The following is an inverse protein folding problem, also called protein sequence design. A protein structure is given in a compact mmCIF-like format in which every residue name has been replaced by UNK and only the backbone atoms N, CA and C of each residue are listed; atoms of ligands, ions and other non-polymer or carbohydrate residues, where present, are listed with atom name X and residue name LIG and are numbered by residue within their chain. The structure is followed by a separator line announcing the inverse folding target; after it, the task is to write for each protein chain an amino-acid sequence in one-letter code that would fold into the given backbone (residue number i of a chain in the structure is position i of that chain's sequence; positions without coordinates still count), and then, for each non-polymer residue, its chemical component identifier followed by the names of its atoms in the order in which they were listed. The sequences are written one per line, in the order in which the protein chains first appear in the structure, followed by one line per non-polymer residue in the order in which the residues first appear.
data_IF_375472371004
#
_entry.id   IF_375472371004
#
_cell.length_a   1.000
_cell.length_b   1.000
_cell.length_c   1.000
_cell.angle_alpha   90.00
_cell.angle_beta   90.00
_cell.angle_gamma   90.00
#
_symmetry.space_group_name_H-M   'P 1'
#
loop_
_entity.id
_entity.type
_entity.pdbx_description
1 polymer ?
#
# COMPACT_ATOMS: atom_id res chain seq x y z
N UNK A 1 15.09 4.79 -34.79
CA UNK A 1 14.61 4.60 -33.58
C UNK A 1 13.35 4.76 -33.41
N UNK A 2 11.60 4.01 -32.50
CA UNK A 2 10.61 4.04 -32.52
C UNK A 2 10.73 5.07 -31.76
N UNK A 3 9.53 5.90 -31.66
CA UNK A 3 8.89 6.96 -30.89
C UNK A 3 9.34 6.22 -29.41
N UNK A 4 8.81 5.31 -29.72
CA UNK A 4 8.03 4.44 -28.16
C UNK A 4 9.31 4.14 -27.52
N UNK A 5 10.69 3.73 -28.17
CA UNK A 5 11.42 3.47 -27.60
C UNK A 5 13.05 4.92 -27.26
N UNK A 6 12.42 6.01 -27.66
CA UNK A 6 13.55 7.32 -27.03
C UNK A 6 11.91 7.75 -26.17
N UNK A 7 11.22 7.27 -26.05
CA UNK A 7 10.02 7.77 -24.47
C UNK A 7 10.54 7.07 -23.66
N UNK A 8 10.73 5.45 -23.44
CA UNK A 8 11.15 5.01 -22.61
C UNK A 8 12.42 5.47 -22.15
N UNK A 9 13.10 5.40 -22.47
CA UNK A 9 14.73 5.89 -22.64
C UNK A 9 14.94 7.19 -22.16
N UNK A 10 13.94 8.25 -22.36
CA UNK A 10 13.69 9.60 -21.70
C UNK A 10 13.24 9.63 -20.28
N UNK A 11 12.40 8.56 -19.95
CA UNK A 11 11.85 8.67 -18.82
C UNK A 11 12.83 7.95 -17.89
N UNK A 12 13.81 6.55 -18.32
CA UNK A 12 15.19 5.81 -17.94
C UNK A 12 15.64 6.75 -17.45
N UNK A 13 16.15 7.79 -18.35
CA UNK A 13 17.16 8.98 -18.00
C UNK A 13 16.80 9.83 -16.61
N UNK A 14 15.36 10.16 -16.50
CA UNK A 14 15.07 10.91 -15.09
C UNK A 14 14.99 10.40 -14.44
N UNK A 15 14.52 9.00 -14.24
CA UNK A 15 14.76 7.98 -13.02
C UNK A 15 15.73 7.69 -12.62
N UNK A 16 17.50 7.19 -13.12
CA UNK A 16 18.50 7.46 -13.11
C UNK A 16 18.93 8.64 -12.45
N UNK A 17 18.74 9.70 -12.58
CA UNK A 17 19.38 10.93 -11.59
C UNK A 17 19.47 10.41 -10.06
N UNK A 18 20.30 10.87 -9.56
CA UNK A 18 20.92 10.86 -7.70
C UNK A 18 19.20 11.12 -7.34
N UNK A 19 18.87 12.33 -7.71
CA UNK A 19 17.64 13.62 -6.92
C UNK A 19 16.89 13.71 -8.42
N UNK A 20 15.70 13.22 -8.19
CA UNK A 20 14.74 12.88 -9.47
C UNK A 20 13.83 14.59 -9.41
N UNK A 21 13.87 15.03 -10.84
CA UNK A 21 13.15 16.49 -10.61
C UNK A 21 11.53 15.65 -10.74
N UNK A 22 10.96 16.02 -10.14
CA UNK A 22 9.27 15.77 -9.35
C UNK A 22 8.82 16.23 -10.79
N UNK A 23 8.73 17.84 -10.84
CA UNK A 23 8.15 18.41 -12.18
C UNK A 23 8.28 17.72 -13.59
N UNK A 24 9.51 17.49 -13.78
CA UNK A 24 10.00 16.89 -15.09
C UNK A 24 9.53 15.06 -15.49
N UNK A 25 9.50 14.75 -14.14
CA UNK A 25 8.82 13.40 -14.09
C UNK A 25 6.95 13.19 -14.29
N UNK A 26 6.44 14.32 -13.76
CA UNK A 26 4.89 14.16 -13.85
C UNK A 26 4.46 14.62 -15.38
N UNK A 27 5.51 15.91 -15.76
CA UNK A 27 4.99 16.43 -17.41
C UNK A 27 5.56 15.37 -18.38
N UNK A 28 6.47 14.53 -18.19
CA UNK A 28 6.84 13.26 -18.85
C UNK A 28 5.86 11.92 -18.75
N UNK A 29 5.15 11.76 -17.35
CA UNK A 29 4.20 11.26 -17.12
C UNK A 29 2.94 11.47 -17.66
N UNK A 30 2.14 12.57 -17.78
CA UNK A 30 0.94 13.07 -18.10
C UNK A 30 0.19 12.46 -19.23
N UNK A 31 1.01 11.94 -20.40
CA UNK A 31 0.64 11.35 -21.43
C UNK A 31 0.43 9.83 -21.28
N UNK A 32 0.62 9.20 -20.39
CA UNK A 32 0.77 7.68 -19.72
C UNK A 32 2.29 7.51 -19.21
N UNK A 33 2.81 6.38 -18.77
CA UNK A 33 3.80 5.76 -18.25
C UNK A 33 4.59 4.24 -19.55
N UNK A 34 4.68 4.29 -19.99
CA UNK A 34 5.50 3.01 -20.56
C UNK A 34 5.30 2.00 -19.90
N UNK A 35 4.44 0.71 -20.32
CA UNK A 35 4.20 -0.63 -19.26
C UNK A 35 5.20 -1.12 -20.23
N UNK A 36 6.87 -0.79 -19.59
CA UNK A 36 7.83 -1.71 -19.47
C UNK A 36 8.83 -1.62 -17.85
N UNK A 37 9.67 -2.73 -18.10
CA UNK A 37 10.89 -2.74 -17.47
C UNK A 37 10.43 -2.61 -15.79
N UNK A 38 8.82 -2.33 -15.42
CA UNK A 38 8.54 -2.35 -13.97
C UNK A 38 8.26 -0.57 -14.19
N UNK A 39 8.40 0.42 -15.15
CA UNK A 39 8.41 1.84 -14.96
C UNK A 39 7.40 2.75 -14.67
N UNK A 40 6.54 1.71 -14.42
CA UNK A 40 4.92 2.11 -13.75
C UNK A 40 5.30 1.76 -12.33
N UNK A 41 5.52 0.75 -11.92
CA UNK A 41 5.82 0.92 -10.06
C UNK A 41 6.75 1.71 -9.74
N UNK A 42 7.43 2.44 -10.11
CA UNK A 42 8.72 3.47 -9.75
C UNK A 42 8.01 4.94 -9.89
N UNK A 43 7.69 4.92 -11.21
CA UNK A 43 7.03 6.54 -11.13
C UNK A 43 5.56 6.35 -10.37
N UNK A 44 4.68 5.39 -10.26
CA UNK A 44 3.47 5.46 -9.46
C UNK A 44 4.09 5.70 -7.68
N UNK A 45 5.03 5.13 -7.35
CA UNK A 45 5.84 5.08 -5.60
C UNK A 45 5.72 6.61 -5.68
N UNK A 46 6.93 7.44 -6.87
CA UNK A 46 7.03 8.54 -6.74
C UNK A 46 6.05 9.45 -6.75
N UNK A 47 5.09 9.53 -7.76
CA UNK A 47 3.90 10.25 -8.22
C UNK A 47 2.87 10.43 -6.79
N UNK A 48 2.50 9.19 -6.48
CA UNK A 48 1.99 9.22 -4.95
C UNK A 48 2.75 9.61 -3.83
N UNK A 49 3.95 9.90 -4.17
CA UNK A 49 4.87 10.38 -2.77
C UNK A 49 5.06 8.95 -1.82
N UNK A 50 4.86 8.38 -2.36
CA UNK A 50 5.75 7.01 -1.29
C UNK A 50 7.24 6.90 -1.02
N UNK A 51 7.78 6.78 -2.07
CA UNK A 51 9.35 7.45 -2.51
C UNK A 51 9.67 9.08 -2.59
N UNK A 52 10.45 9.72 -1.77
CA UNK A 52 11.06 10.66 -1.95
C UNK A 52 12.35 10.75 -3.66
N UNK A 53 12.23 12.34 -3.89
CA UNK A 53 13.45 12.22 -5.13
C UNK A 53 14.23 11.80 -4.74
N UNK A 54 14.98 11.90 -3.77
CA UNK A 54 16.58 11.52 -3.40
C UNK A 54 16.41 9.56 -4.05
N UNK A 55 16.96 8.93 -4.79
CA UNK A 55 17.22 7.34 -4.89
C UNK A 55 17.95 6.74 -3.37
N UNK A 56 18.81 7.62 -2.92
CA UNK A 56 19.60 6.98 -1.96
C UNK A 56 18.97 6.04 -0.70
N UNK A 57 17.38 7.13 -0.88
CA UNK A 57 16.52 6.61 0.66
C UNK A 57 15.83 5.92 0.37
N UNK A 58 15.49 5.45 -1.03
CA UNK A 58 14.80 4.23 -1.27
C UNK A 58 14.60 3.50 -0.84
N UNK A 59 15.84 2.82 -0.60
CA UNK A 59 16.12 1.66 0.05
C UNK A 59 15.92 1.25 1.67
N UNK A 60 16.03 2.19 2.45
CA UNK A 60 15.48 2.37 4.05
C UNK A 60 14.00 2.95 3.72
N UNK A 61 13.44 4.12 3.27
CA UNK A 61 11.91 3.81 3.43
C UNK A 61 11.18 2.86 2.65
N UNK A 62 11.70 2.29 1.96
CA UNK A 62 10.74 0.85 1.67
C UNK A 62 11.34 -0.55 2.49
N UNK A 63 12.11 -0.02 3.27
CA UNK A 63 12.36 -1.09 4.53
C UNK A 63 11.80 -0.94 5.59
N UNK A 64 11.47 0.24 5.81
CA UNK A 64 10.93 1.03 6.90
C UNK A 64 9.44 0.77 6.64
N UNK A 65 8.80 1.21 6.01
CA UNK A 65 7.21 0.80 5.41
C UNK A 65 6.83 -0.42 5.71
N UNK A 66 7.50 -1.32 4.91
CA UNK A 66 6.94 -2.88 4.79
C UNK A 66 7.02 -3.23 6.63
N UNK A 67 8.04 -3.04 6.94
CA UNK A 67 8.01 -3.37 8.68
C UNK A 67 7.22 -2.34 9.48
N UNK A 68 6.51 -1.20 9.23
CA UNK A 68 5.68 -1.10 9.57
C UNK A 68 4.21 -1.52 9.55
N UNK A 69 3.82 -2.04 7.79
CA UNK A 69 3.08 -2.64 7.73
C UNK A 69 2.71 -3.99 8.43
N UNK A 70 3.54 -4.36 8.34
CA UNK A 70 3.72 -6.21 9.16
C UNK A 70 3.52 -5.82 10.91
N UNK A 71 3.64 -4.69 11.76
CA UNK A 71 3.46 -4.38 12.80
C UNK A 71 1.87 -4.16 12.88
N UNK A 72 1.49 -3.13 11.69
CA UNK A 72 -0.01 -3.39 11.78
C UNK A 72 -0.81 -4.14 11.47
N UNK A 73 -0.11 -5.16 11.03
CA UNK A 73 -1.02 -6.63 11.14
C UNK A 73 -1.20 -7.00 11.96
N UNK A 74 0.33 -7.40 12.68
CA UNK A 74 0.21 -7.98 14.16
C UNK A 74 -0.69 -7.43 15.26
N UNK A 75 -0.95 -5.77 15.09
CA UNK A 75 -1.44 -5.20 15.96
C UNK A 75 -3.35 -5.10 15.87
N UNK A 76 -3.71 -5.09 14.41
CA UNK A 76 -4.92 -5.12 14.24
C UNK A 76 -5.48 -6.43 13.75
N UNK A 77 -5.04 -7.20 13.98
CA UNK A 77 -5.52 -8.59 13.71
C UNK A 77 -5.35 -9.49 14.64
N UNK A 78 -6.08 -9.07 16.01
CA UNK A 78 -6.14 -9.93 16.87
C UNK A 78 -7.32 -10.13 17.28
N UNK A 79 -7.00 -11.94 17.59
CA UNK A 79 -8.17 -12.11 18.03
C UNK A 79 -8.67 -12.22 19.51
N UNK A 80 -9.75 -11.51 20.08
CA UNK A 80 -10.15 -11.18 21.07
C UNK A 80 -10.09 -12.41 21.85
N UNK A 81 -9.04 -12.47 22.98
CA UNK A 81 -8.79 -13.53 24.08
C UNK A 81 -7.78 -14.54 23.60
N UNK A 82 -6.89 -14.08 22.90
CA UNK A 82 -5.31 -14.27 22.81
C UNK A 82 -4.82 -13.37 23.95
N UNK A 83 -4.83 -11.99 24.21
CA UNK A 83 -4.55 -10.89 25.06
C UNK A 83 -4.69 -10.74 26.68
N UNK A 84 -5.63 -12.26 26.78
CA UNK A 84 -6.06 -11.92 28.15
C UNK A 84 -5.47 -13.09 29.51
N UNK A 85 -4.32 -12.15 30.08
CA UNK A 85 -4.05 -13.33 30.79
C UNK A 85 -4.83 -13.15 32.11
N UNK A 86 -4.84 -14.28 32.40
CA UNK A 86 -6.14 -14.70 34.10
C UNK A 86 -6.86 -13.97 34.87
N UNK A 87 -7.42 -12.43 34.26
CA UNK A 87 -8.25 -11.67 34.84
C UNK A 87 -8.60 -10.81 33.80
N UNK A 88 -9.62 -10.98 33.30
CA UNK A 88 -10.50 -10.44 32.43
C UNK A 88 -11.87 -10.04 32.81
N UNK A 89 -12.14 -8.90 32.90
CA UNK A 89 -13.13 -7.84 32.92
C UNK A 89 -13.77 -8.26 31.51
N UNK A 90 -13.19 -7.98 30.58
CA UNK A 90 -13.99 -8.05 29.53
C UNK A 90 -14.53 -9.19 28.66
N UNK A 91 -15.73 -8.92 28.46
CA UNK A 91 -16.43 -9.86 27.47
C UNK A 91 -17.59 -10.14 26.05
N UNK A 92 -17.54 -10.94 25.86
CA UNK A 92 -18.34 -10.99 24.43
C UNK A 92 -19.32 -10.16 24.27
N UNK A 93 -20.12 -9.65 25.28
CA UNK A 93 -21.31 -9.05 25.52
C UNK A 93 -21.21 -7.83 25.89
N UNK A 94 -20.24 -6.99 26.59
CA UNK A 94 -19.87 -5.76 26.47
C UNK A 94 -19.66 -5.04 25.72
N UNK A 95 -20.48 -3.85 25.96
CA UNK A 95 -21.11 -3.21 25.21
C UNK A 95 -20.57 -1.93 25.53
N UNK A 96 -19.57 -1.57 26.09
CA UNK A 96 -18.74 -0.47 26.47
C UNK A 96 -17.86 -0.53 25.57
N UNK A 97 -17.43 1.19 25.19
CA UNK A 97 -16.33 1.59 24.31
C UNK A 97 -14.92 1.24 24.46
N UNK A 98 -14.86 0.51 25.65
CA UNK A 98 -13.39 0.05 25.73
C UNK A 98 -13.30 -1.34 25.73
N UNK A 99 -14.31 -2.18 25.15
CA UNK A 99 -14.22 -3.53 25.49
C UNK A 99 -13.60 -4.26 23.90
N UNK A 100 -13.04 -4.75 23.97
CA UNK A 100 -11.79 -5.22 23.13
C UNK A 100 -13.33 -6.42 21.94
N UNK A 101 -13.69 -7.24 22.42
CA UNK A 101 -15.12 -7.98 21.84
C UNK A 101 -15.94 -6.91 21.15
N UNK A 102 -16.30 -5.71 21.67
CA UNK A 102 -16.75 -5.09 20.90
C UNK A 102 -16.26 -3.88 19.76
N UNK A 103 -15.52 -3.78 19.64
CA UNK A 103 -13.93 -3.28 18.52
C UNK A 103 -13.99 -4.47 17.92
N UNK A 104 -13.77 -6.08 18.32
CA UNK A 104 -13.24 -6.61 17.39
C UNK A 104 -14.69 -7.18 16.17
N UNK A 105 -15.88 -7.03 17.42
CA UNK A 105 -17.17 -7.48 16.46
C UNK A 105 -17.92 -6.52 15.20
N UNK A 106 -17.39 -5.25 15.47
CA UNK A 106 -17.15 -4.20 14.45
C UNK A 106 -16.45 -4.47 13.32
N UNK A 107 -14.88 -4.40 13.83
CA UNK A 107 -13.83 -5.00 12.98
C UNK A 107 -14.55 -6.03 12.08
N UNK A 108 -14.89 -7.32 12.46
CA UNK A 108 -15.81 -8.37 11.84
C UNK A 108 -16.57 -7.85 10.45
N UNK A 109 -17.56 -6.78 11.15
CA UNK A 109 -18.61 -5.95 9.97
C UNK A 109 -17.65 -5.78 8.75
N UNK A 110 -16.95 -4.81 9.34
CA UNK A 110 -16.21 -4.25 8.15
C UNK A 110 -15.16 -4.92 7.36
N UNK A 111 -14.53 -6.01 7.96
CA UNK A 111 -14.16 -7.14 7.27
C UNK A 111 -15.02 -8.01 6.18
N UNK A 112 -16.13 -8.04 6.55
CA UNK A 112 -17.51 -8.94 5.45
C UNK A 112 -17.79 -8.13 4.44
N UNK A 113 -18.25 -6.51 5.09
CA UNK A 113 -18.15 -6.27 4.13
C UNK A 113 -17.25 -6.00 2.79
N UNK A 114 -15.65 -5.78 3.35
CA UNK A 114 -14.60 -5.54 2.15
C UNK A 114 -14.73 -7.37 1.52
N UNK A 115 -14.61 -8.38 2.31
CA UNK A 115 -14.45 -9.67 1.48
C UNK A 115 -15.85 -9.60 0.57
N UNK A 116 -17.03 -8.97 1.05
CA UNK A 116 -18.09 -9.08 -0.31
C UNK A 116 -17.47 -8.21 -1.29
N UNK A 117 -16.88 -6.88 -1.48
CA UNK A 117 -17.09 -6.09 -2.36
C UNK A 117 -16.17 -6.53 -3.46
N UNK A 118 -14.41 -7.61 -2.63
CA UNK A 118 -13.57 -7.99 -3.05
C UNK A 118 -13.86 -9.30 -3.74
N UNK A 119 -14.70 -9.77 -3.59
CA UNK A 119 -15.33 -11.17 -4.52
C UNK A 119 -16.36 -10.75 -5.41
N UNK A 120 -16.75 -9.33 -6.14
CA UNK A 120 -17.48 -8.91 -6.83
C UNK A 120 -16.70 -7.66 -8.05
N UNK A 121 -15.04 -7.60 -7.97
CA UNK A 121 -14.45 -6.71 -8.31
C UNK A 121 -13.94 -7.38 -9.50
N UNK A 122 -13.87 -6.66 -10.76
CA UNK A 122 -13.44 -6.84 -11.92
C UNK A 122 -13.54 -8.79 -12.50
N UNK A 123 -14.91 -9.26 -11.73
CA UNK A 123 -14.74 -11.03 -12.30
C UNK A 123 -14.26 -11.52 -13.06
N UNK A 124 -14.06 -10.53 -14.36
CA UNK A 124 -13.48 -10.94 -15.98
C UNK A 124 -12.04 -11.24 -16.23
N UNK A 125 -11.41 -10.06 -14.98
CA UNK A 125 -9.65 -10.10 -15.43
C UNK A 125 -8.98 -11.07 -14.16
N UNK A 126 -8.66 -12.13 -14.68
CA UNK A 126 -7.44 -13.26 -14.21
C UNK A 126 -6.89 -13.01 -13.10
N UNK A 127 -6.59 -12.27 -12.44
CA UNK A 127 -5.63 -11.54 -11.58
C UNK A 127 -6.84 -11.25 -10.46
N UNK A 128 -7.76 -10.60 -10.08
CA UNK A 128 -8.69 -10.68 -9.06
C UNK A 128 -9.57 -11.84 -9.49
#
# INVERSE_FOLDING_TARGET
MSLYKIRVAGLEDILQQHEIDLKELRNFCFYGIPDCSGLRSTCWKLLLGYLGPKRDTWSATLAKKRELYKQFIEEMVIPPGEQNGAACVDHPLSDGPESNWNTFFKDNEVLLQIDKDVRRLCPDISFF
#
